data_IF_634645287999
#
_entry.id   IF_634645287999
#
_cell.length_a   1.000
_cell.length_b   1.000
_cell.length_c   1.000
_cell.angle_alpha   90.00
_cell.angle_beta   90.00
_cell.angle_gamma   90.00
#
_symmetry.space_group_name_H-M   'P 1'
#
loop_
_entity.id
_entity.type
_entity.pdbx_description
1 polymer ?
#
# COMPACT_ATOMS: atom_id res chain seq x y z
N UNK A 1 40.37 -22.31 5.57
CA UNK A 1 40.10 -21.31 5.11
C UNK A 1 41.76 -20.42 4.71
N UNK A 2 41.70 -20.52 3.41
CA UNK A 2 43.72 -19.96 2.80
C UNK A 2 43.69 -18.66 2.40
N UNK A 3 43.16 -18.30 3.63
CA UNK A 3 43.39 -16.53 3.92
C UNK A 3 44.82 -16.29 4.24
N UNK A 4 45.70 -14.86 3.25
CA UNK A 4 47.12 -15.27 3.26
C UNK A 4 47.78 -14.64 4.47
N UNK A 5 46.83 -13.33 4.83
CA UNK A 5 46.84 -12.42 5.72
C UNK A 5 45.85 -12.36 6.96
N UNK A 6 46.54 -11.82 8.22
CA UNK A 6 45.65 -11.62 9.43
C UNK A 6 43.87 -11.18 9.28
N UNK A 7 42.65 -11.73 9.74
CA UNK A 7 41.19 -11.51 9.54
C UNK A 7 41.33 -9.94 10.12
N UNK A 8 42.59 -9.14 10.70
CA UNK A 8 42.57 -8.28 11.47
C UNK A 8 42.42 -7.05 10.40
N UNK A 9 43.85 -7.59 9.65
CA UNK A 9 44.37 -6.72 8.06
C UNK A 9 43.21 -6.64 7.66
N UNK A 10 42.87 -7.76 6.79
CA UNK A 10 41.48 -7.87 5.84
C UNK A 10 41.04 -7.16 6.66
N UNK A 11 40.26 -6.98 7.57
CA UNK A 11 38.85 -5.98 8.10
C UNK A 11 39.58 -4.39 7.62
N UNK A 12 40.54 -3.91 8.80
CA UNK A 12 40.97 -3.02 8.15
C UNK A 12 41.42 -2.26 7.04
N UNK A 13 42.04 -2.87 6.27
CA UNK A 13 41.58 -2.70 4.68
C UNK A 13 40.51 -2.30 3.84
N UNK A 14 39.76 -3.39 4.60
CA UNK A 14 38.16 -2.65 3.57
C UNK A 14 37.53 -1.71 4.24
N UNK A 15 37.76 -1.53 5.60
CA UNK A 15 36.94 -0.09 6.23
C UNK A 15 37.83 1.05 5.57
N UNK A 16 39.21 0.88 5.76
CA UNK A 16 39.90 1.86 4.55
C UNK A 16 39.40 2.21 3.59
N UNK A 17 39.51 1.55 2.30
CA UNK A 17 38.33 1.38 1.07
C UNK A 17 37.21 2.01 1.10
N UNK A 18 36.33 1.51 1.76
CA UNK A 18 35.28 2.12 2.59
C UNK A 18 35.36 3.96 2.86
N UNK A 19 36.12 3.94 3.50
CA UNK A 19 36.15 5.16 4.50
C UNK A 19 36.83 6.48 2.75
N UNK A 20 37.54 5.51 2.16
CA UNK A 20 37.87 6.65 1.06
C UNK A 20 37.14 6.81 -0.07
N UNK A 21 35.90 6.05 -0.28
CA UNK A 21 35.19 5.74 -1.25
C UNK A 21 33.69 6.41 -0.39
N UNK A 22 33.49 6.86 0.81
CA UNK A 22 32.55 7.51 1.39
C UNK A 22 33.00 9.13 1.32
N UNK A 23 34.13 9.61 0.97
CA UNK A 23 34.90 10.51 0.99
C UNK A 23 34.72 11.28 -0.51
N UNK A 24 34.69 10.24 -1.59
CA UNK A 24 34.53 10.98 -2.83
C UNK A 24 33.20 11.80 -3.14
N UNK A 25 32.93 13.03 -3.98
CA UNK A 25 32.21 13.35 -4.57
C UNK A 25 30.63 12.48 -4.59
N UNK A 26 29.71 13.20 -4.81
CA UNK A 26 28.50 12.73 -4.45
C UNK A 26 28.18 12.28 -5.92
N UNK A 27 28.79 12.28 -7.26
CA UNK A 27 28.78 12.01 -8.27
C UNK A 27 29.55 10.56 -8.70
N UNK A 28 30.77 10.69 -8.12
CA UNK A 28 31.44 9.57 -7.87
C UNK A 28 31.34 8.65 -7.37
N UNK A 29 30.16 8.81 -5.67
CA UNK A 29 30.02 7.60 -4.94
C UNK A 29 28.93 6.60 -4.66
N UNK A 30 29.33 6.30 -5.91
CA UNK A 30 28.49 4.73 -6.72
C UNK A 30 28.88 3.30 -6.35
N UNK A 31 28.07 2.58 -5.94
CA UNK A 31 28.04 1.32 -5.38
C UNK A 31 28.87 0.11 -6.26
N UNK A 32 28.65 0.69 -7.62
CA UNK A 32 29.83 0.00 -8.84
C UNK A 32 31.41 -0.10 -8.54
N UNK A 33 31.75 1.61 -8.04
CA UNK A 33 32.95 2.07 -7.81
C UNK A 33 33.67 1.49 -6.45
N UNK A 34 32.54 1.64 -5.13
CA UNK A 34 32.90 0.91 -4.60
C UNK A 34 33.15 -0.93 -4.70
N UNK A 35 32.54 -1.41 -5.06
CA UNK A 35 32.44 -3.15 -5.27
C UNK A 35 33.77 -3.07 -6.17
N UNK A 36 34.54 -1.98 -7.28
CA UNK A 36 35.63 -2.26 -8.02
C UNK A 36 36.73 -2.36 -6.97
N UNK A 37 36.50 -1.25 -6.25
CA UNK A 37 37.62 -0.86 -5.17
C UNK A 37 37.90 -1.89 -4.08
N UNK A 38 36.59 -2.66 -3.10
CA UNK A 38 36.87 -3.89 -2.83
C UNK A 38 37.57 -4.91 -3.01
N UNK A 39 37.01 -5.23 -4.66
CA UNK A 39 37.76 -6.28 -5.29
C UNK A 39 38.81 -6.62 -5.58
N UNK A 40 39.69 -5.63 -5.32
CA UNK A 40 41.26 -5.81 -5.07
C UNK A 40 41.56 -5.94 -4.16
N UNK A 41 41.17 -6.21 -2.76
CA UNK A 41 41.02 -7.13 -1.83
C UNK A 41 40.05 -8.68 -1.58
N UNK A 42 40.43 -9.54 -2.57
CA UNK A 42 40.22 -11.09 -2.64
C UNK A 42 39.78 -11.29 -1.09
N UNK A 43 40.96 -11.39 -0.20
CA UNK A 43 40.68 -12.27 1.07
C UNK A 43 39.57 -11.46 1.54
N UNK A 44 39.29 -10.38 1.39
CA UNK A 44 37.96 -9.77 2.48
C UNK A 44 36.73 -10.50 1.69
N UNK A 45 36.17 -11.03 0.17
CA UNK A 45 35.17 -11.71 -0.07
C UNK A 45 35.15 -12.83 0.38
N UNK A 46 36.93 -13.75 0.45
CA UNK A 46 36.55 -15.23 0.93
C UNK A 46 36.59 -15.28 2.41
N UNK A 47 36.84 -13.97 3.19
CA UNK A 47 36.36 -14.16 4.67
C UNK A 47 34.92 -14.21 4.91
N UNK A 48 34.24 -13.06 4.28
CA UNK A 48 32.97 -12.68 4.05
C UNK A 48 31.98 -14.26 3.82
N UNK A 49 32.37 -14.93 2.55
CA UNK A 49 32.09 -16.09 2.12
C UNK A 49 32.40 -17.17 3.27
N UNK A 50 33.50 -17.19 3.94
CA UNK A 50 33.87 -18.29 4.83
C UNK A 50 32.90 -18.16 6.26
N UNK A 51 32.31 -16.94 6.41
CA UNK A 51 31.14 -16.93 7.72
C UNK A 51 30.45 -16.77 7.31
N UNK A 52 29.76 -16.31 6.10
CA UNK A 52 28.29 -16.35 5.32
C UNK A 52 27.67 -17.83 5.20
N UNK A 53 26.80 -18.46 6.49
CA UNK A 53 26.15 -19.40 6.85
C UNK A 53 25.27 -19.38 5.13
N UNK A 54 24.63 -18.35 5.20
CA UNK A 54 23.38 -18.48 4.00
C UNK A 54 23.95 -17.43 2.87
N UNK A 55 23.61 -18.44 1.29
CA UNK A 55 24.23 -18.11 0.26
C UNK A 55 22.91 -18.24 -0.77
N UNK A 56 22.76 -17.09 -1.32
CA UNK A 56 21.36 -17.24 -2.25
C UNK A 56 22.06 -18.57 -3.29
N UNK A 57 21.15 -19.54 -4.03
CA UNK A 57 21.30 -20.23 -5.26
C UNK A 57 21.83 -19.63 -6.21
N UNK A 58 21.74 -18.53 -6.46
CA UNK A 58 22.79 -17.83 -7.76
C UNK A 58 24.10 -17.01 -7.77
N UNK A 59 24.06 -17.00 -5.82
CA UNK A 59 25.78 -16.77 -5.66
C UNK A 59 26.67 -18.34 -6.10
N UNK A 60 25.54 -18.89 -5.67
CA UNK A 60 26.39 -20.34 -5.47
C UNK A 60 26.80 -20.95 -6.28
N UNK A 61 25.51 -21.04 -7.80
CA UNK A 61 25.90 -21.01 -9.61
C UNK A 61 27.08 -20.41 -10.05
N UNK A 62 26.78 -18.81 -9.25
CA UNK A 62 27.78 -18.50 -10.08
C UNK A 62 29.09 -18.22 -9.48
N UNK A 63 29.53 -18.89 -8.44
CA UNK A 63 31.36 -18.18 -7.54
C UNK A 63 31.17 -19.34 -7.05
N UNK A 64 30.66 -20.30 -7.54
CA UNK A 64 31.34 -22.22 -6.73
C UNK A 64 31.52 -22.70 -8.19
N UNK A 65 32.46 -24.22 -7.84
CA UNK A 65 32.55 -24.94 -9.14
C UNK A 65 31.36 -25.78 -8.82
N UNK A 66 30.39 -25.69 -9.50
CA UNK A 66 28.88 -26.47 -10.06
C UNK A 66 29.13 -28.38 -10.19
N UNK A 67 30.21 -28.08 -10.81
CA UNK A 67 30.82 -29.67 -11.07
C UNK A 67 31.08 -30.26 -10.02
N UNK A 68 31.48 -30.01 -8.61
CA UNK A 68 32.03 -30.67 -7.66
C UNK A 68 30.75 -30.51 -6.82
N UNK A 69 30.14 -29.66 -6.83
CA UNK A 69 28.76 -29.51 -5.71
C UNK A 69 27.33 -29.90 -6.04
N UNK A 70 27.08 -30.40 -7.62
CA UNK A 70 26.04 -30.77 -8.44
C UNK A 70 24.77 -29.51 -8.52
N UNK A 71 23.85 -29.93 -9.11
CA UNK A 71 22.78 -28.90 -9.47
C UNK A 71 21.57 -28.67 -8.35
N UNK A 72 21.20 -27.99 -7.80
CA UNK A 72 20.42 -27.08 -7.08
C UNK A 72 18.76 -28.37 -7.56
N UNK A 73 17.81 -28.52 -6.73
CA UNK A 73 16.80 -29.41 -6.89
C UNK A 73 15.58 -28.60 -7.83
N UNK A 74 15.21 -28.70 -8.45
CA UNK A 74 14.19 -28.54 -8.81
C UNK A 74 12.53 -27.95 -8.01
N UNK A 75 12.60 -26.41 -7.47
CA UNK A 75 11.42 -26.47 -6.62
C UNK A 75 10.62 -26.36 -7.60
N UNK A 76 9.27 -27.18 -7.24
CA UNK A 76 7.84 -27.40 -7.63
C UNK A 76 7.76 -26.69 -7.70
N UNK A 77 6.16 -25.78 -8.38
CA UNK A 77 5.14 -24.83 -8.34
C UNK A 77 4.36 -25.11 -6.77
N UNK A 78 4.10 -23.90 -6.04
CA UNK A 78 3.05 -24.43 -5.13
C UNK A 78 1.59 -24.83 -5.92
N UNK A 79 0.96 -25.61 -4.94
CA UNK A 79 -0.22 -26.05 -5.80
C UNK A 79 -1.49 -25.25 -5.09
N UNK A 80 -2.15 -24.11 -5.92
CA UNK A 80 -2.92 -23.17 -5.28
C UNK A 80 -4.54 -23.80 -5.53
N UNK A 81 -5.03 -24.36 -4.05
CA UNK A 81 -6.45 -24.56 -3.87
C UNK A 81 -7.30 -23.11 -3.91
N UNK A 82 -8.47 -23.37 -4.22
CA UNK A 82 -9.11 -22.28 -4.02
C UNK A 82 -10.75 -22.97 -4.05
N UNK A 83 -11.13 -22.16 -2.60
CA UNK A 83 -12.95 -22.72 -2.25
C UNK A 83 -13.20 -22.03 -3.08
N UNK A 84 -14.93 -21.77 -3.13
CA UNK A 84 -15.78 -21.07 -3.43
C UNK A 84 -16.84 -20.85 -2.21
N UNK A 85 -17.34 -19.36 -2.38
CA UNK A 85 -18.02 -19.09 -0.81
C UNK A 85 -18.81 -19.74 -0.33
N UNK A 86 -19.45 -20.84 -0.85
CA UNK A 86 -20.34 -21.75 -0.52
C UNK A 86 -20.96 -23.01 -1.31
N UNK A 87 -21.19 -23.96 -0.64
CA UNK A 87 -21.27 -25.30 -1.30
C UNK A 87 -22.41 -25.53 -2.00
N UNK A 88 -23.30 -24.50 -2.22
CA UNK A 88 -25.00 -24.34 -2.46
C UNK A 88 -24.85 -24.06 -4.17
N UNK A 89 -25.46 -25.34 -4.88
CA UNK A 89 -25.70 -24.96 -6.20
C UNK A 89 -26.24 -23.78 -6.95
N UNK A 90 -25.68 -23.13 -8.01
CA UNK A 90 -26.29 -22.04 -8.94
C UNK A 90 -25.61 -20.42 -8.00
N UNK A 91 -25.04 -20.54 -6.75
CA UNK A 91 -24.40 -19.55 -6.17
C UNK A 91 -23.63 -18.38 -6.99
N UNK A 92 -23.84 -17.33 -6.85
CA UNK A 92 -23.36 -15.99 -7.46
C UNK A 92 -21.47 -16.76 -7.20
N UNK A 93 -20.77 -16.51 -8.18
CA UNK A 93 -19.03 -16.33 -8.13
C UNK A 93 -18.44 -15.54 -7.34
N UNK A 94 -17.21 -15.32 -7.01
CA UNK A 94 -16.88 -14.42 -6.31
C UNK A 94 -16.57 -13.33 -7.56
N UNK A 95 -15.70 -13.71 -8.58
CA UNK A 95 -15.71 -13.25 -10.04
C UNK A 95 -16.66 -12.12 -9.94
N UNK A 96 -17.80 -12.83 -10.28
CA UNK A 96 -19.37 -12.46 -10.92
C UNK A 96 -19.71 -11.00 -9.89
N UNK A 97 -19.47 -11.61 -8.16
CA UNK A 97 -19.92 -10.96 -7.15
C UNK A 97 -19.10 -9.38 -7.50
N UNK A 98 -17.70 -9.58 -7.17
CA UNK A 98 -16.58 -8.53 -7.70
C UNK A 98 -17.13 -7.53 -8.79
N UNK A 99 -17.46 -8.19 -9.77
CA UNK A 99 -17.75 -7.46 -11.33
C UNK A 99 -18.92 -6.79 -10.50
N UNK A 100 -20.07 -6.89 -9.87
CA UNK A 100 -21.25 -6.39 -9.13
C UNK A 100 -20.67 -5.13 -8.68
N UNK A 101 -20.49 -5.59 -7.09
CA UNK A 101 -19.75 -4.31 -6.19
C UNK A 101 -19.25 -3.29 -6.98
N UNK A 102 -18.18 -3.45 -8.33
CA UNK A 102 -17.04 -2.73 -8.90
C UNK A 102 -18.32 -1.75 -9.73
N UNK A 103 -19.31 -1.89 -9.91
CA UNK A 103 -20.16 -0.85 -10.53
C UNK A 103 -21.13 0.17 -9.30
N UNK A 104 -20.51 -0.13 -8.32
CA UNK A 104 -21.02 0.79 -7.21
C UNK A 104 -20.56 1.70 -7.38
N UNK A 105 -21.38 2.83 -7.81
CA UNK A 105 -20.26 4.40 -7.54
C UNK A 105 -19.93 5.04 -6.36
N UNK A 106 -20.55 4.46 -5.24
CA UNK A 106 -19.47 4.95 -4.12
C UNK A 106 -20.22 6.48 -4.21
N UNK A 107 -20.71 7.76 -4.41
CA UNK A 107 -21.14 8.70 -4.66
C UNK A 107 -20.75 9.38 -3.13
N UNK A 108 -21.77 8.62 -2.33
CA UNK A 108 -21.16 9.11 -0.87
C UNK A 108 -19.72 9.76 -0.19
N UNK A 109 -18.54 9.23 -1.36
CA UNK A 109 -17.41 9.43 -0.82
C UNK A 109 -16.63 10.16 -1.91
N UNK A 110 -17.00 10.63 -2.81
CA UNK A 110 -17.01 11.67 -3.37
C UNK A 110 -18.12 12.72 -4.05
N UNK A 111 -18.16 13.99 -2.80
CA UNK A 111 -18.98 14.86 -3.00
C UNK A 111 -18.50 15.77 -3.82
N UNK A 112 -17.00 15.70 -4.18
CA UNK A 112 -16.60 16.81 -4.90
C UNK A 112 -16.90 17.04 -6.17
N UNK A 113 -17.55 15.43 -7.11
CA UNK A 113 -17.83 15.37 -8.05
C UNK A 113 -19.23 16.17 -8.73
N UNK A 114 -19.89 16.27 -7.55
CA UNK A 114 -21.08 17.22 -7.68
C UNK A 114 -21.22 18.65 -7.24
N UNK A 115 -20.01 19.10 -7.51
CA UNK A 115 -19.88 20.45 -6.96
C UNK A 115 -20.34 21.33 -8.10
N UNK A 116 -20.74 22.61 -7.72
CA UNK A 116 -21.17 23.19 -9.10
C UNK A 116 -19.86 23.97 -9.58
N UNK A 117 -19.94 23.53 -11.42
CA UNK A 117 -19.02 24.19 -11.51
C UNK A 117 -18.29 25.27 -11.47
N UNK A 118 -19.07 26.40 -11.20
CA UNK A 118 -18.85 28.03 -10.47
C UNK A 118 -17.92 27.77 -9.33
N UNK A 119 -18.05 26.84 -8.34
CA UNK A 119 -17.88 26.83 -7.19
C UNK A 119 -17.14 25.77 -6.82
N UNK A 120 -16.18 25.09 -7.49
CA UNK A 120 -14.98 24.83 -7.77
C UNK A 120 -13.54 25.22 -7.40
N UNK A 121 -13.62 26.27 -8.01
CA UNK A 121 -12.34 26.94 -7.34
C UNK A 121 -11.96 27.58 -5.40
N UNK A 122 -13.51 27.99 -5.11
CA UNK A 122 -14.08 27.79 -4.01
C UNK A 122 -13.94 26.75 -2.85
N UNK A 123 -14.21 25.50 -3.54
CA UNK A 123 -14.14 24.74 -2.76
C UNK A 123 -12.58 24.20 -2.37
N UNK A 124 -11.94 24.15 -4.04
CA UNK A 124 -10.81 23.89 -3.93
C UNK A 124 -9.51 24.46 -2.87
N UNK A 125 -9.65 25.75 -3.09
CA UNK A 125 -9.31 26.99 -1.95
C UNK A 125 -9.65 26.84 -0.71
N UNK A 126 -10.31 26.14 -0.20
CA UNK A 126 -10.86 25.41 0.57
C UNK A 126 -10.05 24.02 1.46
N UNK A 127 -9.99 23.12 0.86
CA UNK A 127 -10.51 22.02 0.70
C UNK A 127 -9.01 21.34 0.60
N UNK A 128 -8.32 22.17 -0.51
CA UNK A 128 -6.94 21.38 -1.12
C UNK A 128 -5.97 21.40 -0.30
N UNK A 129 -4.71 20.78 -0.25
CA UNK A 129 -3.54 20.58 0.80
C UNK A 129 -2.24 21.05 -0.03
N UNK A 130 -1.83 22.16 0.03
CA UNK A 130 -0.77 22.78 -0.73
C UNK A 130 0.88 22.33 0.43
N UNK A 131 1.50 21.19 -0.25
CA UNK A 131 2.41 20.86 0.42
C UNK A 131 3.69 21.60 -0.30
N UNK A 132 4.11 21.64 -1.53
CA UNK A 132 4.90 22.70 -1.83
C UNK A 132 4.66 23.31 -3.17
N UNK A 133 5.64 24.41 -3.90
CA UNK A 133 5.07 25.05 -4.60
C UNK A 133 4.52 24.16 -6.15
N UNK A 134 5.30 23.11 -5.84
CA UNK A 134 5.19 21.99 -7.50
C UNK A 134 3.68 20.82 -6.96
N UNK A 135 3.66 20.46 -5.99
CA UNK A 135 2.57 19.62 -5.33
C UNK A 135 1.57 20.14 -4.45
N UNK A 136 0.44 19.93 -4.88
CA UNK A 136 -1.08 19.83 -4.16
C UNK A 136 -1.96 18.79 -4.44
N UNK A 137 -2.28 18.46 -3.06
CA UNK A 137 -3.36 17.27 -3.16
C UNK A 137 -4.67 17.88 -3.36
N UNK A 138 -5.09 17.42 -4.27
CA UNK A 138 -6.72 17.84 -4.80
C UNK A 138 -7.43 16.66 -3.86
N UNK A 139 -8.58 17.49 -3.36
CA UNK A 139 -9.64 16.93 -2.38
C UNK A 139 -10.01 15.89 -3.67
N UNK A 140 -10.78 16.44 -4.53
CA UNK A 140 -11.20 15.11 -5.56
C UNK A 140 -10.46 13.39 -5.74
N UNK A 141 -9.28 14.49 -5.22
CA UNK A 141 -8.23 12.68 -5.93
C UNK A 141 -7.88 12.39 -4.60
N UNK A 142 -8.11 12.63 -3.28
CA UNK A 142 -8.59 11.92 -2.02
C UNK A 142 -9.60 11.23 -2.01
N UNK A 143 -10.85 12.08 -2.21
CA UNK A 143 -12.29 11.49 -2.28
C UNK A 143 -12.13 9.85 -3.50
N UNK A 144 -11.68 10.22 -4.52
CA UNK A 144 -11.38 8.67 -5.72
C UNK A 144 -10.57 7.70 -4.79
N UNK A 145 -9.42 8.36 -4.22
CA UNK A 145 -8.93 7.18 -3.59
C UNK A 145 -9.72 6.40 -2.36
N UNK A 146 -10.26 6.91 -1.79
CA UNK A 146 -11.51 6.51 -0.72
C UNK A 146 -12.40 5.98 -1.21
N UNK A 147 -13.29 6.04 -2.46
CA UNK A 147 -14.34 5.12 -2.96
C UNK A 147 -13.29 3.83 -3.63
N UNK A 148 -12.04 3.73 -3.85
CA UNK A 148 -11.47 2.64 -4.20
C UNK A 148 -11.28 1.81 -2.93
N UNK A 149 -10.57 2.71 -2.10
CA UNK A 149 -10.77 2.21 -0.75
C UNK A 149 -11.62 1.35 0.14
N UNK A 150 -12.75 2.29 -0.23
CA UNK A 150 -13.73 1.73 0.47
C UNK A 150 -14.84 0.18 -0.19
N UNK A 151 -14.54 0.22 -1.76
CA UNK A 151 -14.42 -1.38 -2.83
C UNK A 151 -13.63 -1.73 -2.51
N UNK A 152 -12.75 -2.08 -2.04
CA UNK A 152 -11.64 -3.02 -1.32
C UNK A 152 -11.91 -3.73 0.17
N UNK A 153 -12.17 -2.44 0.64
CA UNK A 153 -12.87 -3.05 2.38
C UNK A 153 -13.72 -3.95 2.65
N UNK A 154 -14.98 -3.42 1.68
CA UNK A 154 -16.53 -4.45 1.16
C UNK A 154 -15.85 -5.55 0.98
N UNK A 155 -14.85 -6.05 -0.25
CA UNK A 155 -14.04 -7.30 -0.69
C UNK A 155 -13.63 -7.80 0.52
N UNK A 156 -12.94 -7.21 1.00
CA UNK A 156 -11.86 -7.97 2.26
C UNK A 156 -12.92 -8.49 3.77
N UNK A 157 -14.33 -7.60 4.05
CA UNK A 157 -15.49 -8.02 5.06
C UNK A 157 -16.19 -9.14 4.62
N UNK A 158 -16.10 -9.22 2.96
CA UNK A 158 -16.57 -10.54 2.44
C UNK A 158 -15.71 -11.75 2.79
N UNK A 159 -14.61 -11.51 2.31
CA UNK A 159 -13.24 -12.68 2.26
C UNK A 159 -13.51 -12.57 4.08
N UNK A 160 -13.58 -12.03 5.09
CA UNK A 160 -13.45 -12.19 6.49
C UNK A 160 -14.93 -13.33 6.90
N UNK A 161 -15.82 -12.41 6.27
CA UNK A 161 -17.02 -13.72 6.58
C UNK A 161 -18.36 -13.22 6.27
N UNK A 162 -19.62 -13.52 5.61
CA UNK A 162 -20.79 -13.34 4.84
C UNK A 162 -21.13 -12.43 5.80
N UNK A 163 -21.43 -12.44 6.82
CA UNK A 163 -22.00 -11.83 8.39
C UNK A 163 -21.39 -10.33 8.53
N UNK A 164 -19.93 -10.43 8.37
CA UNK A 164 -19.19 -8.93 7.88
C UNK A 164 -20.01 -8.05 7.14
N UNK A 165 -19.71 -8.66 5.98
CA UNK A 165 -20.11 -8.32 4.70
C UNK A 165 -21.60 -7.49 5.00
N UNK A 166 -22.89 -8.54 4.92
CA UNK A 166 -24.00 -7.69 5.42
C UNK A 166 -24.21 -6.71 6.38
N UNK A 167 -23.40 -6.62 7.24
CA UNK A 167 -23.38 -5.47 8.19
C UNK A 167 -22.53 -4.56 8.23
N UNK A 168 -21.81 -4.42 7.05
CA UNK A 168 -20.91 -3.47 6.02
C UNK A 168 -21.75 -3.13 5.45
N UNK A 169 -22.52 -3.91 4.50
CA UNK A 169 -23.12 -3.34 3.36
C UNK A 169 -24.53 -2.73 4.00
N UNK A 170 -25.49 -3.11 5.11
CA UNK A 170 -26.02 -2.55 6.00
C UNK A 170 -26.19 -1.46 6.05
N UNK A 171 -24.44 -0.68 7.10
CA UNK A 171 -24.41 0.53 7.50
C UNK A 171 -23.79 0.72 6.20
N UNK A 172 -23.63 0.93 5.35
CA UNK A 172 -23.44 1.63 3.90
C UNK A 172 -24.52 2.02 3.15
N UNK A 173 -26.01 1.30 3.34
CA UNK A 173 -26.97 1.51 2.56
C UNK A 173 -27.92 2.66 3.90
N UNK A 174 -27.83 2.36 5.02
CA UNK A 174 -28.68 3.18 5.66
C UNK A 174 -28.08 4.90 5.93
N UNK A 175 -26.54 4.83 5.61
CA UNK A 175 -25.81 6.13 5.06
C UNK A 175 -26.55 6.67 3.78
N UNK A 176 -26.76 5.77 2.49
CA UNK A 176 -27.28 6.26 1.43
C UNK A 176 -28.09 6.96 1.82
N UNK A 177 -29.61 6.34 2.63
CA UNK A 177 -30.76 6.67 2.86
C UNK A 177 -30.77 7.98 3.33
N UNK A 178 -29.99 8.10 4.83
CA UNK A 178 -29.96 9.53 5.47
C UNK A 178 -29.72 10.29 5.03
N UNK A 179 -28.19 10.23 3.53
CA UNK A 179 -27.94 11.29 2.85
C UNK A 179 -29.20 11.70 1.60
N UNK A 180 -30.20 10.78 1.22
CA UNK A 180 -31.12 11.17 0.21
C UNK A 180 -31.90 11.52 0.86
N UNK A 181 -32.29 11.45 2.38
CA UNK A 181 -33.43 12.12 3.42
C UNK A 181 -32.93 13.55 3.57
N UNK A 182 -31.73 13.69 3.54
CA UNK A 182 -31.57 15.41 3.96
C UNK A 182 -31.30 15.92 2.76
N UNK A 183 -31.20 15.34 1.65
CA UNK A 183 -31.19 16.26 0.23
C UNK A 183 -32.51 16.53 -0.04
N UNK A 184 -33.53 15.73 0.28
CA UNK A 184 -34.68 16.14 0.14
C UNK A 184 -35.30 17.35 0.90
N UNK A 185 -34.89 16.75 2.06
CA UNK A 185 -35.19 17.95 3.38
C UNK A 185 -34.77 19.30 2.81
N UNK A 186 -33.27 19.66 2.56
CA UNK A 186 -33.04 19.81 1.48
C UNK A 186 -33.93 21.49 0.62
N UNK A 187 -34.52 20.05 -0.30
CA UNK A 187 -35.09 21.55 -0.84
C UNK A 187 -35.93 21.45 -0.92
N UNK A 188 -37.25 20.96 0.00
CA UNK A 188 -38.12 21.75 0.25
C UNK A 188 -38.19 22.63 1.44
N UNK A 189 -37.16 22.80 2.29
CA UNK A 189 -36.72 23.80 3.34
C UNK A 189 -36.24 25.13 2.51
N UNK A 190 -35.07 24.64 1.82
CA UNK A 190 -34.17 25.99 1.38
C UNK A 190 -33.51 26.18 2.96
N UNK A 191 -33.20 25.40 3.85
CA UNK A 191 -32.33 25.60 5.31
C UNK A 191 -31.50 25.04 4.58
N UNK A 192 -30.01 25.69 5.20
CA UNK A 192 -28.76 25.51 4.86
C UNK A 192 -28.97 23.98 6.33
N UNK A 193 -28.87 23.06 6.17
CA UNK A 193 -28.27 21.70 7.05
C UNK A 193 -26.87 21.73 6.11
N UNK A 194 -25.80 22.19 6.30
CA UNK A 194 -24.38 21.80 5.43
C UNK A 194 -24.49 20.31 5.85
N UNK A 195 -24.41 19.12 3.89
CA UNK A 195 -24.34 18.15 4.25
C UNK A 195 -22.23 17.67 4.48
N UNK A 196 -22.47 17.09 6.13
CA UNK A 196 -21.42 16.47 6.38
C UNK A 196 -20.51 15.22 5.64
N UNK A 197 -19.66 15.56 4.58
CA UNK A 197 -18.66 14.39 4.28
C UNK A 197 -17.89 13.96 5.31
N UNK A 198 -17.40 12.73 5.16
CA UNK A 198 -16.18 12.14 5.62
C UNK A 198 -15.22 12.39 4.85
N UNK A 199 -13.90 13.61 5.47
CA UNK A 199 -12.60 13.34 4.91
C UNK A 199 -11.87 11.89 4.92
N UNK A 200 -10.77 11.71 3.88
CA UNK A 200 -10.16 10.68 3.81
C UNK A 200 -8.74 10.91 4.85
N UNK A 201 -8.96 11.97 5.74
CA UNK A 201 -7.70 12.39 7.15
C UNK A 201 -8.69 11.08 8.25
N UNK A 202 -10.04 11.27 8.30
CA UNK A 202 -10.60 10.57 9.15
C UNK A 202 -10.95 9.22 9.29
N UNK A 203 -10.69 8.70 8.04
CA UNK A 203 -10.66 6.82 8.00
C UNK A 203 -9.06 6.36 8.75
N UNK A 204 -9.70 6.13 10.28
CA UNK A 204 -8.42 4.96 10.86
C UNK A 204 -8.10 4.10 10.32
N UNK A 205 -7.18 3.84 9.53
CA UNK A 205 -6.50 2.77 8.67
C UNK A 205 -6.27 1.39 9.43
N UNK A 206 -6.54 1.39 10.54
CA UNK A 206 -6.08 -0.17 11.27
C UNK A 206 -7.20 -1.18 11.35
N UNK A 207 -6.60 -2.16 10.52
CA UNK A 207 -7.08 -3.21 9.78
C UNK A 207 -7.29 -4.17 10.95
N UNK A 208 -6.79 -4.00 12.10
CA UNK A 208 -7.44 -5.09 13.14
C UNK A 208 -8.40 -4.85 14.46
N UNK A 209 -9.25 -3.59 14.00
CA UNK A 209 -10.42 -3.23 14.46
C UNK A 209 -11.49 -3.07 14.15
N UNK A 210 -12.54 -3.77 14.54
CA UNK A 210 -13.73 -3.47 13.57
C UNK A 210 -14.59 -2.10 14.03
N UNK A 211 -13.65 -1.31 14.85
CA UNK A 211 -14.25 0.12 15.57
C UNK A 211 -14.23 0.90 14.16
N UNK A 212 -13.75 0.87 12.86
CA UNK A 212 -14.18 1.48 11.42
C UNK A 212 -15.19 2.10 11.33
N UNK A 213 -16.05 0.98 12.24
CA UNK A 213 -18.03 1.22 12.16
C UNK A 213 -18.62 1.65 13.39
N UNK A 214 -17.96 1.59 14.53
CA UNK A 214 -18.91 1.30 15.62
C UNK A 214 -17.97 3.12 16.41
N UNK A 215 -16.89 3.60 16.29
CA UNK A 215 -16.60 4.95 16.58
C UNK A 215 -16.68 6.02 15.89
N UNK A 216 -17.77 6.32 16.14
CA UNK A 216 -18.20 7.90 15.99
C UNK A 216 -17.09 8.74 14.63
N UNK A 217 -17.08 8.96 13.55
CA UNK A 217 -16.28 10.05 12.66
C UNK A 217 -16.14 11.06 13.35
N UNK A 218 -15.91 11.32 14.37
CA UNK A 218 -15.80 12.79 15.36
C UNK A 218 -14.37 12.77 15.74
N UNK A 219 -13.17 13.59 14.84
CA UNK A 219 -11.87 14.13 15.37
C UNK A 219 -11.35 15.23 14.23
N UNK A 220 -11.93 15.99 13.25
CA UNK A 220 -10.79 16.37 12.29
C UNK A 220 -12.18 17.11 11.33
N UNK A 221 -11.90 18.13 10.68
CA UNK A 221 -12.74 18.85 9.89
C UNK A 221 -13.96 18.24 8.92
N UNK A 222 -14.91 17.79 9.23
CA UNK A 222 -15.70 17.28 7.95
C UNK A 222 -16.26 18.42 6.48
N UNK A 223 -16.05 17.63 5.23
CA UNK A 223 -16.15 18.64 4.12
C UNK A 223 -17.58 18.94 4.33
N UNK A 224 -17.95 20.16 4.32
CA UNK A 224 -18.94 21.10 4.43
C UNK A 224 -19.38 21.72 3.22
N UNK A 225 -20.01 20.91 2.03
CA UNK A 225 -20.32 21.28 0.84
C UNK A 225 -22.21 21.82 0.97
#
# INVERSE_FOLDING_TARGET
MDISTSIDNVLRNAQKIFNDWSNLPLEERTSQQLLKNLNNNFDFFKLLDSVTIARSRKHIEKYYNMNKIGKFPNRLKPITHRADITELEDFIKIEELYKKLSKLNMSIYSPFDYILDGKIAFYSDLYDTDINERVSFKQSHRERNLQILMRVNLLKRLESSVDSFRITLNKFLNRIETTLKTIKEFEKSGKNHGINFTNFSDVNLDADSDDWLDDEFSIGDKVKI
#
